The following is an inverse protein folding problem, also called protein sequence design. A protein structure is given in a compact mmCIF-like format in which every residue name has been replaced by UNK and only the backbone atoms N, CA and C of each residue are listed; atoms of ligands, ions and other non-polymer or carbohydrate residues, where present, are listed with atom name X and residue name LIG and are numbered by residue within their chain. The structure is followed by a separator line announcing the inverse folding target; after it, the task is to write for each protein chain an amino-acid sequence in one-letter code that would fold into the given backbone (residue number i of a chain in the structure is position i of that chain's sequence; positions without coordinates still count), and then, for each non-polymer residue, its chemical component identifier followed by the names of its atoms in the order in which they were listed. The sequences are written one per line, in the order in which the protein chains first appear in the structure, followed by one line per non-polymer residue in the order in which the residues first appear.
data_IF_067480060257
#
_entry.id   IF_067480060257
#
_cell.length_a   1.000
_cell.length_b   1.000
_cell.length_c   1.000
_cell.angle_alpha   90.00
_cell.angle_beta   90.00
_cell.angle_gamma   90.00
#
_symmetry.space_group_name_H-M   'P 1'
#
loop_
_entity.id
_entity.type
_entity.pdbx_description
1 polymer ?
#
# COMPACT_ATOMS: atom_id res chain seq x y z
N UNK A 1 -25.16 -18.36 -9.30
CA UNK A 1 -23.92 -18.11 -9.35
C UNK A 1 -23.07 -17.51 -9.70
N UNK A 2 -21.47 -17.24 -9.19
CA UNK A 2 -20.78 -15.69 -9.69
C UNK A 2 -19.71 -16.49 -10.76
N UNK A 3 -19.21 -15.62 -11.70
CA UNK A 3 -18.31 -15.39 -12.18
C UNK A 3 -17.10 -14.79 -11.51
N UNK A 4 -15.60 -15.46 -11.78
CA UNK A 4 -14.73 -14.75 -11.07
C UNK A 4 -13.56 -14.66 -11.73
N UNK A 5 -13.14 -13.77 -11.60
CA UNK A 5 -11.46 -13.73 -12.58
C UNK A 5 -10.41 -12.82 -11.33
N UNK A 6 -9.33 -13.50 -12.02
CA UNK A 6 -8.20 -12.57 -10.89
C UNK A 6 -6.53 -11.98 -11.84
N UNK A 7 -6.40 -11.46 -11.01
CA UNK A 7 -5.42 -9.94 -11.53
C UNK A 7 -4.37 -10.07 -10.25
N UNK A 8 -3.02 -10.50 -10.69
CA UNK A 8 -1.78 -10.41 -10.32
C UNK A 8 -1.22 -8.80 -10.34
N UNK A 9 -1.35 -8.09 -9.22
CA UNK A 9 -0.73 -6.74 -9.29
C UNK A 9 0.86 -6.51 -8.40
N UNK A 10 1.82 -5.47 -8.83
CA UNK A 10 2.84 -5.57 -8.78
C UNK A 10 2.51 -4.06 -7.48
N UNK A 11 3.06 -4.47 -6.23
CA UNK A 11 3.03 -3.50 -4.97
C UNK A 11 4.10 -2.90 -5.45
N UNK A 12 5.25 -3.20 -5.40
CA UNK A 12 6.53 -2.69 -5.81
C UNK A 12 7.57 -3.32 -4.40
N UNK A 13 8.60 -2.44 -3.88
CA UNK A 13 9.17 -2.92 -3.00
C UNK A 13 9.06 -2.06 -1.99
N UNK A 14 8.21 -2.51 -0.90
CA UNK A 14 7.79 -2.23 0.69
C UNK A 14 8.96 -2.79 1.89
N UNK A 15 9.54 -1.79 2.48
CA UNK A 15 9.99 -2.23 3.65
C UNK A 15 8.71 -2.03 4.87
N UNK A 16 8.85 -2.61 6.12
CA UNK A 16 8.06 -2.34 7.22
C UNK A 16 8.78 -3.16 8.03
N UNK A 17 8.21 -2.96 9.59
CA UNK A 17 8.17 -3.74 10.60
C UNK A 17 6.96 -4.16 11.82
N UNK A 18 7.13 -5.09 12.05
CA UNK A 18 6.26 -5.78 13.28
C UNK A 18 6.64 -5.51 14.99
N UNK A 19 7.09 -4.60 15.57
CA UNK A 19 7.35 -3.99 16.55
C UNK A 19 6.93 -4.96 18.20
N UNK A 20 5.77 -5.63 17.64
CA UNK A 20 5.91 -6.44 19.00
C UNK A 20 5.93 -7.83 18.44
N UNK A 21 6.38 -7.97 17.00
CA UNK A 21 6.76 -9.40 17.19
C UNK A 21 8.07 -9.61 17.95
N UNK A 22 8.46 -11.15 18.67
CA UNK A 22 9.44 -11.26 19.37
C UNK A 22 10.78 -12.00 18.55
N UNK A 23 10.27 -12.24 17.16
CA UNK A 23 11.37 -12.69 16.25
C UNK A 23 12.06 -11.60 15.37
N UNK A 24 12.60 -11.81 14.05
CA UNK A 24 13.63 -10.77 13.60
C UNK A 24 12.36 -9.84 12.31
N UNK A 25 10.63 -10.03 12.52
CA UNK A 25 10.49 -9.37 12.15
C UNK A 25 9.83 -7.98 12.50
N UNK A 26 10.82 -8.04 13.78
CA UNK A 26 10.65 -6.42 14.74
C UNK A 26 11.55 -5.39 13.98
N UNK A 27 12.09 -6.03 13.30
CA UNK A 27 13.69 -5.13 12.87
C UNK A 27 13.09 -4.21 11.41
N UNK A 28 13.54 -3.28 10.44
CA UNK A 28 12.72 -3.15 9.65
C UNK A 28 13.27 -4.26 8.15
N UNK A 29 12.85 -4.82 7.85
CA UNK A 29 12.66 -5.24 6.65
C UNK A 29 11.99 -5.48 5.13
N UNK A 30 12.15 -5.84 4.71
CA UNK A 30 11.44 -5.67 3.07
C UNK A 30 11.37 -7.14 2.05
N UNK A 31 10.55 -6.59 1.08
CA UNK A 31 10.39 -7.30 -0.12
C UNK A 31 9.54 -6.47 -1.15
N UNK A 32 9.95 -7.63 -2.00
CA UNK A 32 8.98 -7.19 -3.52
C UNK A 32 7.38 -7.88 -3.62
N UNK A 33 6.90 -7.24 -2.68
CA UNK A 33 4.91 -7.32 -2.92
C UNK A 33 4.47 -7.06 -4.14
N UNK A 34 3.55 -8.58 -4.02
CA UNK A 34 2.26 -8.59 -5.05
C UNK A 34 1.16 -8.82 -4.23
N UNK A 35 0.63 -8.57 -4.82
CA UNK A 35 -1.10 -8.55 -4.61
C UNK A 35 -1.87 -9.49 -5.76
N UNK A 36 -2.51 -10.19 -5.88
CA UNK A 36 -3.12 -10.97 -6.50
C UNK A 36 -5.02 -10.80 -5.89
N UNK A 37 -5.78 -9.98 -6.95
CA UNK A 37 -6.76 -9.70 -6.71
C UNK A 37 -7.70 -10.34 -7.42
N UNK A 38 -8.76 -10.85 -6.81
CA UNK A 38 -9.99 -11.92 -7.51
C UNK A 38 -11.29 -10.71 -7.09
N UNK A 39 -12.27 -10.70 -8.92
CA UNK A 39 -12.82 -10.16 -8.76
C UNK A 39 -14.21 -11.24 -9.01
N UNK A 40 -15.75 -10.27 -8.68
CA UNK A 40 -16.17 -11.56 -9.17
C UNK A 40 -17.82 -10.62 -9.18
N UNK A 41 -18.62 -11.11 -9.90
CA UNK A 41 -19.87 -10.88 -10.38
C UNK A 41 -21.19 -11.75 -10.54
N UNK A 42 -22.67 -11.49 -10.50
CA UNK A 42 -23.44 -12.46 -10.95
C UNK A 42 -23.75 -12.60 -12.64
N UNK A 43 -23.20 -11.43 -12.79
CA UNK A 43 -23.54 -11.49 -14.41
C UNK A 43 -22.41 -10.66 -15.44
N UNK A 44 -21.89 -11.34 -16.58
CA UNK A 44 -20.91 -10.70 -17.39
C UNK A 44 -21.47 -9.73 -18.35
N UNK A 45 -20.02 -8.93 -18.50
CA UNK A 45 -20.75 -7.23 -18.85
C UNK A 45 -20.77 -7.72 -20.92
N UNK A 46 -20.78 -6.74 -21.43
CA UNK A 46 -21.16 -7.00 -23.28
C UNK A 46 -20.12 -7.90 -24.18
N UNK A 47 -18.82 -7.93 -23.27
CA UNK A 47 -17.95 -8.54 -23.85
C UNK A 47 -17.36 -9.85 -23.41
N UNK A 48 -18.60 -10.53 -22.29
CA UNK A 48 -18.33 -11.18 -21.55
C UNK A 48 -17.16 -11.41 -20.20
N UNK A 49 -16.88 -10.28 -20.01
CA UNK A 49 -15.71 -9.92 -18.72
C UNK A 49 -16.75 -10.23 -17.62
N UNK A 50 -16.02 -10.08 -16.18
CA UNK A 50 -16.39 -10.28 -14.88
C UNK A 50 -15.83 -8.36 -15.29
N UNK A 51 -14.52 -8.07 -14.87
CA UNK A 51 -13.98 -6.74 -15.36
C UNK A 51 -12.64 -6.63 -16.23
N UNK A 52 -13.00 -5.68 -16.83
CA UNK A 52 -11.65 -4.89 -17.88
C UNK A 52 -10.88 -5.14 -17.10
N UNK A 53 -9.60 -5.50 -17.61
CA UNK A 53 -8.00 -5.05 -16.80
C UNK A 53 -7.55 -4.11 -17.21
N UNK A 54 -7.98 -3.87 -17.98
CA UNK A 54 -6.87 -2.14 -18.97
C UNK A 54 -7.90 -0.66 -18.10
N UNK A 55 -8.93 -1.09 -17.24
CA UNK A 55 -9.70 -0.28 -16.23
C UNK A 55 -8.84 0.02 -15.03
N UNK A 56 -7.76 -1.42 -14.49
CA UNK A 56 -7.06 -0.92 -13.47
C UNK A 56 -5.71 0.01 -13.16
N UNK A 57 -5.46 0.88 -14.29
CA UNK A 57 -4.68 1.90 -14.50
C UNK A 57 -4.39 2.68 -12.81
N UNK A 58 -5.52 3.13 -12.49
CA UNK A 58 -5.47 3.97 -10.98
C UNK A 58 -5.61 3.38 -9.88
N UNK A 59 -6.00 2.30 -10.01
CA UNK A 59 -6.00 1.13 -8.96
C UNK A 59 -4.61 0.71 -8.76
N UNK A 60 -3.62 0.08 -9.20
CA UNK A 60 -2.22 0.10 -9.85
C UNK A 60 -1.52 1.30 -9.25
N UNK A 61 -1.56 2.16 -9.85
CA UNK A 61 -1.20 3.50 -9.44
C UNK A 61 -1.34 4.01 -7.90
N UNK A 62 -3.00 3.41 -7.19
CA UNK A 62 -3.05 3.81 -5.68
C UNK A 62 -2.04 2.74 -4.80
N UNK A 63 -1.55 1.04 -5.59
CA UNK A 63 -0.96 0.20 -4.97
C UNK A 63 0.48 0.63 -4.85
N UNK A 64 0.67 1.38 -5.84
CA UNK A 64 2.42 1.49 -5.75
C UNK A 64 2.87 2.56 -5.32
N UNK A 65 1.70 3.70 -4.85
CA UNK A 65 1.89 5.12 -4.15
C UNK A 65 1.81 4.82 -2.76
N UNK A 66 1.31 3.70 -2.19
CA UNK A 66 1.37 3.45 -0.78
C UNK A 66 2.16 2.26 -0.57
N UNK A 67 3.23 1.57 -1.59
CA UNK A 67 3.91 0.49 -1.61
C UNK A 67 5.21 0.59 -2.38
N UNK A 68 4.88 1.09 -3.06
CA UNK A 68 6.44 1.06 -4.33
C UNK A 68 7.71 2.15 -3.55
N UNK A 69 8.56 1.70 -3.17
CA UNK A 69 10.08 2.38 -2.38
C UNK A 69 9.49 3.10 -1.15
N UNK A 70 8.89 2.27 -0.15
CA UNK A 70 8.60 3.28 0.75
C UNK A 70 8.59 2.57 2.55
N UNK A 71 8.56 2.63 2.93
CA UNK A 71 8.72 2.68 4.57
C UNK A 71 6.90 2.44 5.29
N UNK A 72 6.15 1.31 5.25
CA UNK A 72 5.18 1.02 5.54
C UNK A 72 5.15 1.17 7.44
N UNK A 73 4.73 1.69 8.35
CA UNK A 73 4.42 1.62 9.84
C UNK A 73 3.49 1.44 10.33
N UNK A 74 2.89 0.99 11.53
CA UNK A 74 1.91 1.21 12.19
C UNK A 74 1.66 2.57 12.87
N UNK A 75 0.70 2.83 12.75
CA UNK A 75 0.75 4.25 13.53
C UNK A 75 0.60 4.33 14.91
N UNK A 76 1.12 2.81 16.02
CA UNK A 76 0.94 2.52 17.10
C UNK A 76 2.79 2.25 17.24
N UNK A 77 3.16 2.19 16.54
CA UNK A 77 4.61 2.28 16.67
C UNK A 77 5.31 2.91 17.54
N UNK A 78 5.68 2.28 18.37
CA UNK A 78 6.75 2.62 19.71
C UNK A 78 7.92 3.53 19.15
N UNK A 79 8.34 3.48 18.23
CA UNK A 79 9.92 4.49 17.48
C UNK A 79 9.51 5.42 16.48
N UNK A 80 7.71 5.42 16.72
CA UNK A 80 6.64 5.97 15.12
C UNK A 80 7.82 7.55 15.55
N UNK A 81 7.99 8.27 16.20
CA UNK A 81 8.67 9.96 16.07
C UNK A 81 10.37 9.56 15.13
N UNK A 82 10.99 8.82 15.69
CA UNK A 82 12.59 7.91 14.98
C UNK A 82 11.91 7.79 13.50
N UNK A 83 10.65 7.34 13.21
CA UNK A 83 10.31 6.53 11.68
C UNK A 83 10.29 7.96 11.13
N UNK A 84 9.26 8.66 11.57
CA UNK A 84 9.10 10.41 10.89
C UNK A 84 10.21 10.96 10.94
N UNK A 85 11.25 10.65 11.78
CA UNK A 85 12.12 12.06 11.53
C UNK A 85 13.32 11.08 10.03
N UNK A 86 13.41 9.88 9.84
CA UNK A 86 13.52 9.49 8.72
C UNK A 86 12.88 10.23 7.39
N UNK A 87 11.41 10.77 7.35
CA UNK A 87 11.23 10.36 6.56
C UNK A 87 11.41 12.14 5.88
N UNK A 88 11.35 13.10 7.48
CA UNK A 88 11.98 14.56 7.15
C UNK A 88 13.15 14.63 6.86
N UNK A 89 14.29 13.95 7.29
CA UNK A 89 15.31 13.88 6.36
C UNK A 89 15.82 12.93 5.21
N UNK A 90 14.76 12.62 4.27
CA UNK A 90 14.70 12.69 2.96
C UNK A 90 15.08 11.11 2.89
N UNK A 91 15.15 10.46 3.98
CA UNK A 91 16.26 9.07 4.20
C UNK A 91 14.82 7.26 3.64
N UNK A 92 13.80 8.15 4.30
CA UNK A 92 12.73 7.42 4.40
C UNK A 92 11.22 7.78 3.23
N UNK A 93 10.65 7.24 3.11
CA UNK A 93 9.16 7.65 2.38
C UNK A 93 8.69 6.98 3.11
N UNK A 94 7.80 7.37 4.48
CA UNK A 94 6.79 6.77 4.90
C UNK A 94 5.49 6.52 4.89
N UNK A 95 4.86 5.84 5.00
CA UNK A 95 3.51 5.61 4.84
C UNK A 95 3.18 5.04 6.38
N UNK A 96 2.15 5.65 6.71
CA UNK A 96 1.45 5.26 8.62
C UNK A 96 0.38 4.26 8.04
N UNK A 97 0.19 3.19 8.52
CA UNK A 97 -1.56 2.46 8.84
C UNK A 97 -1.69 2.53 10.15
N UNK A 98 -3.07 2.79 9.90
CA UNK A 98 -3.70 2.45 11.06
C UNK A 98 -4.00 0.90 11.43
N UNK A 99 -4.02 0.27 12.43
CA UNK A 99 -4.09 -1.04 13.04
C UNK A 99 -3.29 -2.11 12.53
N UNK A 100 -1.79 -1.61 12.10
CA UNK A 100 -1.10 -2.52 12.12
C UNK A 100 -0.20 -2.17 11.36
N UNK A 101 0.80 -3.42 10.53
CA UNK A 101 1.30 -3.83 9.20
C UNK A 101 1.67 -5.15 9.55
N UNK A 102 2.09 -5.93 8.50
CA UNK A 102 2.87 -6.80 8.08
C UNK A 102 1.41 -7.64 6.52
N UNK A 103 1.40 -8.01 6.08
CA UNK A 103 1.14 -9.20 4.89
C UNK A 103 -0.47 -9.05 5.03
N UNK A 104 -1.14 -9.85 6.31
CA UNK A 104 -2.60 -10.03 6.40
C UNK A 104 -3.25 -8.99 6.47
N UNK A 105 -2.47 -7.31 6.98
CA UNK A 105 -2.93 -6.33 7.08
C UNK A 105 -2.93 -5.31 5.68
N UNK A 106 -1.82 -5.92 5.05
CA UNK A 106 -1.86 -5.21 3.63
C UNK A 106 -2.58 -6.02 2.73
N UNK A 107 -3.07 -6.87 3.06
CA UNK A 107 -4.24 -7.98 2.14
C UNK A 107 -5.62 -7.40 2.65
N UNK A 108 -6.15 -6.78 3.64
CA UNK A 108 -7.06 -6.14 4.32
C UNK A 108 -6.94 -4.73 3.52
N UNK A 109 -6.27 -3.87 3.19
CA UNK A 109 -5.91 -2.86 2.95
C UNK A 109 -6.45 -2.62 1.23
N UNK A 110 -5.01 -3.93 0.73
CA UNK A 110 -5.41 -3.66 -0.74
C UNK A 110 -7.27 -3.86 -1.32
N UNK A 111 -7.61 -4.84 -0.06
CA UNK A 111 -9.13 -5.71 -0.36
C UNK A 111 -10.23 -4.27 -0.42
N UNK A 112 -10.19 -3.75 0.95
CA UNK A 112 -10.89 -2.64 0.89
C UNK A 112 -10.90 -1.36 -0.37
N UNK A 113 -9.55 -1.38 -0.61
CA UNK A 113 -9.22 -0.26 -1.85
C UNK A 113 -9.81 -0.84 -2.91
N UNK A 114 -9.64 -1.92 -3.43
CA UNK A 114 -9.89 -2.39 -4.69
C UNK A 114 -11.87 -2.75 -4.99
N UNK A 115 -12.05 -3.16 -3.79
CA UNK A 115 -13.79 -3.12 -3.41
C UNK A 115 -14.17 -1.75 -3.51
N UNK A 116 -14.21 -0.67 -3.16
CA UNK A 116 -14.44 0.22 -3.46
C UNK A 116 -14.46 1.21 -4.97
N UNK A 117 -12.68 0.58 -5.37
CA UNK A 117 -12.52 0.90 -6.95
C UNK A 117 -14.14 0.39 -7.81
N UNK A 118 -13.96 -0.65 -7.49
CA UNK A 118 -14.45 -2.22 -8.76
C UNK A 118 -16.00 -1.59 -8.24
N UNK A 119 -16.40 -1.10 -7.02
CA UNK A 119 -18.38 -0.81 -7.08
C UNK A 119 -18.40 0.62 -7.53
N UNK A 120 -17.30 1.48 -7.26
CA UNK A 120 -17.61 2.39 -8.39
C UNK A 120 -17.58 2.87 -9.64
N UNK A 121 -16.56 2.12 -9.97
CA UNK A 121 -16.46 1.57 -11.77
C UNK A 121 -17.14 1.22 -12.19
N UNK A 122 -18.08 0.11 -11.37
CA UNK A 122 -18.79 -0.82 -12.38
C UNK A 122 -20.69 -0.47 -11.48
N UNK A 123 -20.75 0.51 -11.53
CA UNK A 123 -22.25 0.96 -10.15
C UNK A 123 -22.46 -0.31 -9.64
N UNK A 124 -21.75 -0.70 -8.39
CA UNK A 124 -22.08 -2.27 -7.92
C UNK A 124 -22.40 -3.78 -8.74
N UNK A 125 -22.17 -3.71 -9.87
CA UNK A 125 -21.85 -4.70 -10.78
C UNK A 125 -21.09 -5.68 -10.22
N UNK A 126 -19.17 -5.28 -10.09
CA UNK A 126 -18.39 -6.15 -9.37
C UNK A 126 -18.00 -5.63 -8.19
N UNK A 127 -17.49 -6.80 -7.34
CA UNK A 127 -17.04 -6.52 -6.18
C UNK A 127 -15.56 -7.42 -5.92
N UNK A 128 -15.42 -7.09 -5.21
CA UNK A 128 -14.17 -8.14 -5.00
C UNK A 128 -14.18 -9.23 -3.95
N UNK A 129 -13.74 -10.27 -4.26
CA UNK A 129 -14.31 -11.69 -3.69
C UNK A 129 -13.17 -11.84 -2.74
N UNK A 130 -11.62 -11.56 -2.66
CA UNK A 130 -10.38 -12.00 -1.84
C UNK A 130 -9.78 -11.23 -2.61
N UNK A 131 -8.42 -10.74 -1.50
CA UNK A 131 -7.60 -10.32 -2.06
C UNK A 131 -6.02 -10.66 -1.18
N UNK A 132 -4.92 -11.62 -1.86
CA UNK A 132 -4.19 -12.35 -1.41
C UNK A 132 -2.86 -11.05 -1.76
N UNK A 133 -1.81 -10.98 -0.96
CA UNK A 133 -0.76 -10.20 -0.50
C UNK A 133 0.46 -11.32 -0.62
N UNK A 134 1.32 -11.63 -1.59
CA UNK A 134 2.76 -12.56 -1.48
C UNK A 134 3.95 -11.60 -1.14
N UNK A 135 4.88 -12.03 -0.01
CA UNK A 135 5.99 -11.54 0.62
C UNK A 135 6.95 -12.38 -0.62
N UNK A 136 7.35 -13.66 -0.92
CA UNK A 136 7.52 -14.39 -1.89
C UNK A 136 6.26 -15.74 -2.18
N UNK A 137 6.81 -16.53 -2.98
CA UNK A 137 6.21 -17.27 -3.17
C UNK A 137 5.99 -18.42 -2.40
N UNK A 138 6.96 -18.70 -1.12
CA UNK A 138 6.25 -19.87 -0.14
C UNK A 138 5.49 -18.74 0.95
N UNK A 139 5.10 -17.65 1.20
CA UNK A 139 4.90 -17.10 1.89
C UNK A 139 3.81 -15.72 1.44
N UNK A 140 2.53 -15.89 1.89
CA UNK A 140 1.38 -15.12 1.52
C UNK A 140 0.23 -14.95 2.62
N UNK A 141 -0.78 -13.89 2.76
CA UNK A 141 -1.94 -14.05 3.75
C UNK A 141 -3.01 -13.10 2.29
N UNK A 142 -4.53 -13.31 2.79
CA UNK A 142 -5.57 -13.49 2.42
C UNK A 142 -6.49 -12.93 2.91
N UNK A 143 -7.16 -11.93 2.10
CA UNK A 143 -8.39 -11.15 2.69
C UNK A 143 -9.32 -11.35 2.20
N UNK A 144 -10.51 -12.03 2.53
CA UNK A 144 -12.10 -12.57 2.14
C UNK A 144 -13.31 -11.98 2.42
N UNK A 145 -14.29 -11.47 1.67
CA UNK A 145 -15.37 -10.93 1.48
C UNK A 145 -16.03 -11.82 2.76
N UNK A 146 -15.73 -13.05 2.66
CA UNK A 146 -16.83 -13.90 4.04
C UNK A 146 -16.21 -13.06 5.40
N UNK A 147 -15.41 -12.76 5.42
CA UNK A 147 -15.05 -12.34 7.05
C UNK A 147 -15.31 -11.04 7.15
N UNK A 148 -15.50 -9.90 5.82
CA UNK A 148 -16.32 -8.80 6.34
C UNK A 148 -17.63 -8.67 6.36
N UNK A 149 -18.35 -9.99 6.07
CA UNK A 149 -19.56 -10.02 6.29
C UNK A 149 -19.92 -10.05 7.81
N UNK A 150 -18.80 -11.26 8.61
CA UNK A 150 -18.68 -11.53 10.30
C UNK A 150 -18.26 -10.42 10.37
N UNK A 151 -17.73 -9.45 9.98
CA UNK A 151 -17.61 -7.83 11.50
C UNK A 151 -18.28 -7.20 10.95
N UNK A 152 -19.37 -7.00 10.10
CA UNK A 152 -20.71 -6.54 10.03
C UNK A 152 -21.91 -6.50 10.82
N UNK A 153 -21.60 -8.15 11.18
CA UNK A 153 -22.92 -8.72 11.78
C UNK A 153 -22.52 -8.67 13.14
N UNK A 154 -21.42 -8.79 13.33
CA UNK A 154 -21.21 -8.25 14.49
C UNK A 154 -21.15 -6.85 15.31
N UNK A 155 -21.15 -6.18 14.55
CA UNK A 155 -21.01 -4.47 14.72
C UNK A 155 -22.48 -4.20 15.13
N UNK A 156 -23.83 -4.86 14.49
CA UNK A 156 -24.72 -4.14 14.77
C UNK A 156 -25.61 -4.94 16.10
N UNK A 157 -25.21 -6.34 16.94
CA UNK A 157 -25.35 -6.53 18.16
C UNK A 157 -25.04 -5.29 19.04
N UNK A 158 -24.14 -4.52 19.06
CA UNK A 158 -24.05 -3.56 20.15
C UNK A 158 -24.98 -2.54 20.29
N UNK A 159 -26.57 -2.48 20.25
CA UNK A 159 -27.13 -1.55 20.55
C UNK A 159 -26.60 -0.54 21.69
N UNK A 160 -25.80 0.43 21.71
CA UNK A 160 -25.55 1.26 23.33
C UNK A 160 -26.52 2.55 22.85
N UNK A 161 -27.57 2.66 23.73
CA UNK A 161 -28.62 3.62 23.96
C UNK A 161 -27.52 5.17 24.25
N UNK A 162 -27.59 5.40 23.15
CA UNK A 162 -26.73 6.90 23.08
C UNK A 162 -27.77 7.91 22.91
N UNK A 163 -27.87 8.38 24.48
CA UNK A 163 -28.58 9.88 24.38
C UNK A 163 -27.73 10.83 23.62
N UNK A 164 -29.02 11.15 22.71
CA UNK A 164 -28.38 12.43 22.04
C UNK A 164 -27.36 14.06 22.06
N UNK A 165 -26.34 13.88 22.11
CA UNK A 165 -25.34 15.17 22.29
C UNK A 165 -25.73 16.19 21.71
N UNK A 166 -25.67 17.33 21.94
CA UNK A 166 -25.70 18.75 21.79
C UNK A 166 -24.94 19.18 20.30
N UNK A 167 -25.40 19.50 19.36
CA UNK A 167 -24.38 19.71 17.97
C UNK A 167 -22.94 20.57 18.49
N UNK A 168 -21.96 19.85 18.56
CA UNK A 168 -20.64 20.71 18.48
C UNK A 168 -20.45 21.81 17.23
N UNK A 169 -20.49 23.10 16.79
CA UNK A 169 -20.36 23.90 16.24
C UNK A 169 -19.00 23.69 15.74
N UNK A 170 -18.77 22.83 14.67
CA UNK A 170 -17.75 22.43 13.32
C UNK A 170 -16.57 24.18 13.45
N UNK A 171 -16.22 24.53 14.17
CA UNK A 171 -15.05 25.68 13.69
C UNK A 171 -13.63 24.97 12.82
N UNK A 172 -13.91 25.50 11.09
CA UNK A 172 -13.28 25.46 10.16
C UNK A 172 -11.51 25.08 10.74
N UNK A 173 -10.74 23.96 9.89
CA UNK A 173 -9.54 23.47 10.45
C UNK A 173 -8.97 24.87 9.58
N UNK A 174 -7.67 25.10 9.97
CA UNK A 174 -7.14 26.55 9.49
C UNK A 174 -6.17 25.72 7.78
N UNK A 175 -6.69 26.41 7.20
CA UNK A 175 -5.72 26.55 5.80
C UNK A 175 -4.45 26.23 5.98
N UNK A 176 -3.79 25.33 5.99
CA UNK A 176 -2.31 24.82 5.86
C UNK A 176 -1.54 25.37 4.01
N UNK A 177 -1.35 26.38 3.86
CA UNK A 177 -0.61 26.86 2.74
C UNK A 177 0.86 25.67 2.75
N UNK A 178 1.14 24.77 1.82
CA UNK A 178 2.21 24.09 1.23
C UNK A 178 3.03 25.33 0.93
N UNK A 179 3.78 25.52 1.71
CA UNK A 179 5.57 26.11 0.99
C UNK A 179 6.30 25.01 0.39
N UNK A 180 6.52 24.74 -0.62
CA UNK A 180 7.71 23.78 -0.63
C UNK A 180 8.89 24.02 -0.30
N UNK A 181 9.97 22.68 0.12
CA UNK A 181 11.08 23.23 0.35
C UNK A 181 12.30 24.00 0.20
N UNK A 182 12.56 25.25 0.02
CA UNK A 182 13.44 26.03 -0.65
C UNK A 182 15.04 24.95 -0.70
N UNK A 183 15.22 24.51 -1.76
CA UNK A 183 16.67 23.71 -1.81
C UNK A 183 17.45 24.52 -1.32
N UNK A 184 18.74 24.60 -0.45
CA UNK A 184 19.65 25.19 -0.59
C UNK A 184 20.83 25.08 -0.69
N UNK A 185 21.01 24.24 -1.70
CA UNK A 185 22.04 23.68 -2.53
C UNK A 185 22.11 24.18 -4.41
N UNK A 186 21.77 24.66 -4.69
CA UNK A 186 21.91 25.83 -6.15
C UNK A 186 23.17 26.68 -6.18
N UNK A 187 23.89 26.17 -5.13
CA UNK A 187 25.43 27.42 -5.34
C UNK A 187 25.73 26.78 -6.82
N UNK A 188 26.11 27.56 -7.51
CA UNK A 188 26.88 27.90 -9.36
C UNK A 188 27.83 27.07 -9.05
N UNK A 189 27.84 25.90 -10.21
CA UNK A 189 28.83 25.02 -10.42
C UNK A 189 29.04 25.61 -11.92
N UNK A 190 30.11 25.97 -12.30
CA UNK A 190 30.52 26.61 -13.45
C UNK A 190 30.97 25.01 -14.41
N UNK A 191 30.84 25.28 -15.47
CA UNK A 191 30.82 24.20 -16.84
C UNK A 191 32.35 23.60 -16.33
N UNK A 192 31.75 22.09 -15.88
CA UNK A 192 33.08 21.26 -15.38
C UNK A 192 33.78 20.84 -17.01
N UNK A 193 35.38 20.89 -16.99
CA UNK A 193 35.85 20.70 -17.65
C UNK A 193 36.00 18.60 -18.12
N UNK A 194 36.11 18.12 -19.20
CA UNK A 194 35.75 16.65 -19.10
C UNK A 194 37.18 16.46 -18.83
N UNK A 195 37.66 15.58 -17.93
CA UNK A 195 38.95 14.80 -17.87
C UNK A 195 38.79 13.20 -18.09
N UNK A 196 38.36 12.70 -19.56
CA UNK A 196 38.59 11.44 -19.44
C UNK A 196 39.98 11.04 -18.93
N UNK A 197 39.96 9.64 -18.27
CA UNK A 197 40.44 9.22 -17.51
C UNK A 197 39.69 7.95 -16.23
N UNK A 198 38.59 7.37 -16.38
CA UNK A 198 38.31 5.94 -15.91
C UNK A 198 38.60 4.61 -16.36
N UNK A 199 39.51 4.09 -15.79
CA UNK A 199 40.63 2.83 -15.93
C UNK A 199 39.46 1.27 -15.19
N UNK A 200 39.00 1.29 -15.89
CA UNK A 200 37.76 -0.06 -15.30
C UNK A 200 38.87 -0.69 -14.11
N UNK A 201 38.78 -0.83 -13.24
CA UNK A 201 39.67 -1.97 -12.41
C UNK A 201 39.09 -3.68 -12.47
N UNK A 202 38.48 -4.11 -13.46
CA UNK A 202 37.78 -5.56 -13.23
C UNK A 202 37.96 -5.76 -14.45
N UNK A 203 39.24 -4.89 -15.42
CA UNK A 203 39.83 -6.04 -16.81
C UNK A 203 41.09 -6.88 -16.53
N UNK A 204 40.77 -7.99 -15.89
CA UNK A 204 41.68 -9.35 -15.76
C UNK A 204 41.28 -9.75 -15.16
N UNK A 205 39.99 -10.67 -14.76
CA UNK A 205 39.85 -11.80 -14.55
C UNK A 205 38.80 -12.33 -15.25
N UNK A 206 39.48 -13.57 -16.01
CA UNK A 206 38.64 -15.29 -16.35
C UNK A 206 38.02 -16.28 -15.41
N UNK A 207 37.26 -16.57 -14.92
CA UNK A 207 36.32 -17.39 -14.29
C UNK A 207 36.15 -18.49 -15.59
N UNK A 208 36.78 -19.24 -15.45
CA UNK A 208 37.07 -20.52 -16.04
C UNK A 208 36.02 -21.23 -15.59
N UNK A 209 35.26 -22.27 -16.14
CA UNK A 209 34.26 -23.52 -16.52
C UNK A 209 33.50 -23.98 -15.53
#
# INVERSE_FOLDING_TARGET
MSHTSSKLIELGSTAFRQPRAESHCRYIHGYQLKAEVTFACNELDGNNWVFDFGGLKDLKHIYKTQFDHTLVVASDDPEIELLKELNVRGLAQLRIMTGGVGIERFAEWCFKTADSFVDEATNGRVWVESVTVYEHDDNFASYNRSTVKAEESVAVTEDVDVQPEEPITTTEPPKVEYDPPVNPGAANVGPAKKSNNFSNPFEGTSWGA
#
